data_IF_659927859301
#
_entry.id   IF_659927859301
#
_cell.length_a   1.000
_cell.length_b   1.000
_cell.length_c   1.000
_cell.angle_alpha   90.00
_cell.angle_beta   90.00
_cell.angle_gamma   90.00
#
_symmetry.space_group_name_H-M   'P 1'
#
loop_
_entity.id
_entity.type
_entity.pdbx_description
1 polymer ?
#
# COMPACT_ATOMS: atom_id res chain seq x y z
N UNK A 1 4.74 -28.21 -5.93
CA UNK A 1 3.69 -28.01 -4.41
C UNK A 1 3.32 -26.90 -4.07
N UNK A 2 1.98 -26.36 -4.38
CA UNK A 2 1.57 -25.32 -3.55
C UNK A 2 2.17 -24.65 -2.65
N UNK A 3 3.06 -23.93 -2.43
CA UNK A 3 3.61 -23.29 -0.97
C UNK A 3 2.52 -22.69 -0.28
N UNK A 4 2.24 -22.98 0.77
CA UNK A 4 1.33 -22.41 1.47
C UNK A 4 1.84 -21.48 2.76
N UNK A 5 0.92 -20.34 2.18
CA UNK A 5 1.49 -18.99 2.93
C UNK A 5 0.95 -18.48 4.31
N UNK A 6 -0.12 -19.41 4.66
CA UNK A 6 -0.99 -19.30 5.63
C UNK A 6 -0.07 -19.19 7.14
N UNK A 7 0.98 -19.37 7.21
CA UNK A 7 1.83 -18.86 8.09
C UNK A 7 2.11 -17.57 8.12
N UNK A 8 1.63 -16.56 7.01
CA UNK A 8 2.14 -15.54 6.75
C UNK A 8 0.80 -14.62 7.33
N UNK A 9 -0.31 -15.07 6.64
CA UNK A 9 -1.49 -14.79 7.15
C UNK A 9 -1.65 -14.34 8.72
N UNK A 10 -1.50 -16.06 9.63
CA UNK A 10 -1.38 -16.54 10.98
C UNK A 10 -0.57 -15.58 12.03
N UNK A 11 0.68 -15.16 11.39
CA UNK A 11 1.68 -14.26 11.97
C UNK A 11 1.00 -12.74 11.49
N UNK A 12 0.41 -12.00 10.88
CA UNK A 12 -0.02 -10.49 10.70
C UNK A 12 -1.53 -10.49 11.71
N UNK A 13 -2.20 -11.87 11.47
CA UNK A 13 -3.37 -11.19 12.96
C UNK A 13 -2.61 -12.04 14.26
N UNK A 14 -1.50 -12.55 14.64
CA UNK A 14 -0.68 -12.45 16.20
C UNK A 14 -0.66 -11.14 16.07
N UNK A 15 0.21 -10.27 15.55
CA UNK A 15 0.77 -9.30 15.81
C UNK A 15 -0.19 -7.94 15.90
N UNK A 16 -1.50 -8.11 14.90
CA UNK A 16 -1.93 -7.15 15.16
C UNK A 16 -2.89 -7.39 16.15
N UNK A 17 -2.93 -7.96 16.53
CA UNK A 17 -4.03 -8.59 18.24
C UNK A 17 -3.21 -8.01 19.52
N UNK A 18 -1.90 -8.59 19.49
CA UNK A 18 -0.91 -8.44 20.45
C UNK A 18 -0.73 -6.83 20.48
N UNK A 19 -1.08 -6.34 19.76
CA UNK A 19 -0.76 -4.56 19.35
C UNK A 19 -2.03 -3.82 20.05
N UNK A 20 -3.14 -4.59 19.28
CA UNK A 20 -4.34 -4.06 20.00
C UNK A 20 -4.15 -4.48 21.03
N UNK A 21 -3.65 -5.63 22.07
CA UNK A 21 -4.16 -5.81 23.48
C UNK A 21 -3.02 -4.44 24.48
N UNK A 22 -2.29 -4.10 23.72
CA UNK A 22 -0.90 -3.57 24.60
C UNK A 22 -1.38 -1.96 24.54
N UNK A 23 -2.56 -1.55 23.91
CA UNK A 23 -3.02 0.05 23.03
C UNK A 23 -1.66 0.46 23.03
N UNK A 24 -0.70 0.07 21.68
CA UNK A 24 -0.07 0.90 21.26
C UNK A 24 -0.07 1.45 19.82
N UNK A 25 0.55 2.55 19.94
CA UNK A 25 -0.08 3.41 19.05
C UNK A 25 0.96 2.85 17.42
N UNK A 26 -0.48 3.51 16.63
CA UNK A 26 -0.04 3.14 15.18
C UNK A 26 1.43 3.31 14.41
N UNK A 27 2.05 4.25 14.72
CA UNK A 27 3.82 4.81 14.59
C UNK A 27 4.60 3.91 15.06
N UNK A 28 4.25 3.13 17.11
CA UNK A 28 5.54 2.28 17.33
C UNK A 28 5.02 0.82 16.65
N UNK A 29 3.67 0.87 16.57
CA UNK A 29 3.13 -0.54 15.87
C UNK A 29 4.32 -1.15 14.16
N UNK A 30 4.42 0.12 13.47
CA UNK A 30 5.09 0.42 12.44
C UNK A 30 6.49 -0.14 12.63
N UNK A 31 7.50 0.82 13.17
CA UNK A 31 8.53 0.37 14.32
C UNK A 31 8.99 -0.91 14.43
N UNK A 32 7.85 -1.44 15.45
CA UNK A 32 8.09 -3.03 15.98
C UNK A 32 8.02 -3.76 14.59
N UNK A 33 7.22 -3.90 14.09
CA UNK A 33 6.92 -5.16 12.47
C UNK A 33 7.85 -4.93 11.90
N UNK A 34 8.79 -4.11 12.03
CA UNK A 34 10.01 -3.74 10.90
C UNK A 34 11.43 -4.24 11.82
N UNK A 35 11.27 -4.65 12.93
CA UNK A 35 12.65 -5.18 13.72
C UNK A 35 12.78 -6.75 13.66
N UNK A 36 13.62 -6.99 12.99
CA UNK A 36 13.91 -8.30 13.03
C UNK A 36 13.29 -10.10 12.77
N UNK A 37 12.71 -10.01 13.92
CA UNK A 37 11.79 -11.30 13.39
C UNK A 37 10.57 -11.25 12.77
N UNK A 38 10.17 -10.37 12.33
CA UNK A 38 8.90 -10.17 11.40
C UNK A 38 9.22 -9.62 10.04
N UNK A 39 10.38 -9.39 9.71
CA UNK A 39 10.57 -8.66 8.45
C UNK A 39 10.65 -9.94 7.34
N UNK A 40 9.83 -9.23 6.49
CA UNK A 40 9.58 -10.65 5.04
C UNK A 40 10.47 -10.09 3.96
N UNK A 41 11.83 -11.32 3.95
CA UNK A 41 12.80 -11.05 3.38
C UNK A 41 13.04 -11.55 1.95
N UNK A 42 13.14 -10.47 1.03
CA UNK A 42 13.12 -10.42 -0.26
C UNK A 42 14.08 -11.64 -0.87
N UNK A 43 13.89 -12.82 -0.64
CA UNK A 43 14.52 -13.92 -1.80
C UNK A 43 14.08 -14.10 -3.17
N UNK A 44 12.57 -14.14 -3.55
CA UNK A 44 12.68 -14.03 -4.38
C UNK A 44 11.11 -13.55 -4.77
N UNK A 45 11.50 -12.82 -6.25
CA UNK A 45 9.91 -12.19 -6.25
C UNK A 45 8.38 -12.18 -6.19
N UNK A 46 7.95 -13.48 -6.23
CA UNK A 46 6.76 -13.78 -6.49
C UNK A 46 6.72 -14.27 -4.86
N UNK A 47 7.38 -14.83 -4.04
CA UNK A 47 7.20 -15.74 -2.88
C UNK A 47 7.34 -14.45 -1.78
N UNK A 48 8.05 -12.99 -1.90
CA UNK A 48 8.04 -11.55 -1.68
C UNK A 48 6.64 -10.92 -1.69
N UNK A 49 5.85 -11.09 -2.90
CA UNK A 49 4.95 -10.67 -3.01
C UNK A 49 4.14 -10.89 -2.24
N UNK A 50 3.81 -12.50 -2.42
CA UNK A 50 2.61 -13.34 -1.98
C UNK A 50 2.68 -13.28 -0.45
N UNK A 51 3.74 -13.70 0.16
CA UNK A 51 4.09 -13.52 1.58
C UNK A 51 3.53 -12.14 2.29
N UNK A 52 4.32 -10.95 1.58
CA UNK A 52 3.50 -9.71 1.91
C UNK A 52 2.14 -9.14 1.98
N UNK A 53 1.50 -9.86 0.61
CA UNK A 53 -0.11 -10.10 0.73
C UNK A 53 -0.72 -10.84 1.98
N UNK A 54 -0.57 -12.18 2.06
CA UNK A 54 -0.54 -12.89 3.09
C UNK A 54 -0.61 -12.28 4.76
N UNK A 55 0.49 -11.82 4.69
CA UNK A 55 0.60 -10.79 6.25
C UNK A 55 0.05 -9.65 6.42
N UNK A 56 -0.47 -9.22 5.45
CA UNK A 56 -1.28 -7.70 5.88
C UNK A 56 -2.46 -8.12 5.32
N UNK A 57 -3.20 -9.47 4.68
CA UNK A 57 -4.55 -9.98 4.72
C UNK A 57 -4.91 -9.99 6.07
N UNK A 58 -3.91 -11.12 6.67
CA UNK A 58 -3.95 -11.40 8.45
C UNK A 58 -4.41 -9.72 9.27
N UNK A 59 -3.25 -9.48 9.22
CA UNK A 59 -3.32 -7.95 9.93
C UNK A 59 -4.27 -7.01 9.81
N UNK A 60 -5.31 -7.10 8.42
CA UNK A 60 -6.46 -6.84 8.21
C UNK A 60 -7.80 -7.46 9.12
N UNK A 61 -7.48 -8.29 8.81
CA UNK A 61 -8.41 -9.52 9.33
C UNK A 61 -8.72 -9.21 11.48
N UNK A 62 -7.78 -8.60 12.04
CA UNK A 62 -8.09 -7.86 13.39
C UNK A 62 -8.88 -6.87 13.20
N UNK A 63 -9.42 -6.02 12.13
CA UNK A 63 -9.83 -4.88 12.18
C UNK A 63 -8.93 -3.51 13.19
N UNK A 64 -7.58 -4.07 13.24
CA UNK A 64 -6.64 -2.83 13.49
C UNK A 64 -6.78 -1.54 12.53
N UNK A 65 -6.45 -0.41 12.45
CA UNK A 65 -6.65 0.67 11.76
C UNK A 65 -5.94 0.48 10.23
N UNK A 66 -6.70 0.65 9.34
CA UNK A 66 -6.22 0.48 7.81
C UNK A 66 -5.24 1.22 7.56
N UNK A 67 -4.64 2.51 8.30
CA UNK A 67 -3.61 3.13 7.48
C UNK A 67 -2.48 2.70 8.15
N UNK A 68 -2.11 2.11 9.27
CA UNK A 68 -1.25 1.12 10.02
C UNK A 68 -0.73 0.25 8.41
N UNK A 69 -1.93 -0.69 8.24
CA UNK A 69 -1.83 -1.60 7.16
C UNK A 69 -1.05 -1.15 6.02
N UNK A 70 -1.77 0.18 5.47
CA UNK A 70 -1.51 0.58 4.29
C UNK A 70 0.18 1.16 4.24
N UNK A 71 0.74 1.52 4.94
CA UNK A 71 1.75 2.19 5.57
C UNK A 71 2.77 0.94 5.53
N UNK A 72 2.63 -0.07 6.12
CA UNK A 72 3.29 -1.21 5.95
C UNK A 72 3.54 -1.79 4.55
N UNK A 73 1.95 -1.89 3.88
CA UNK A 73 2.02 -2.45 2.32
C UNK A 73 3.29 -1.59 1.25
N UNK A 74 3.21 0.11 1.32
CA UNK A 74 3.59 1.19 1.02
C UNK A 74 5.16 1.13 1.40
N UNK A 75 5.50 0.52 2.43
CA UNK A 75 6.90 0.39 2.73
C UNK A 75 7.76 -0.76 2.02
N UNK A 76 6.53 -1.86 2.21
CA UNK A 76 8.04 -2.70 1.21
C UNK A 76 7.43 -3.00 -0.32
N UNK A 77 6.13 -2.46 -0.74
CA UNK A 77 5.97 -2.81 -2.46
C UNK A 77 6.51 -0.90 -2.76
N UNK A 78 6.77 0.25 -2.19
CA UNK A 78 7.01 1.29 -2.97
C UNK A 78 8.24 1.60 -1.98
N UNK A 79 8.53 1.22 -1.06
CA UNK A 79 10.06 1.29 -0.98
C UNK A 79 11.30 0.29 -0.90
N UNK A 80 10.87 -1.02 -0.13
CA UNK A 80 11.79 -1.67 0.07
C UNK A 80 11.89 -2.97 -1.25
N UNK A 81 11.07 -3.13 -1.81
CA UNK A 81 11.53 -3.75 -3.14
C UNK A 81 11.95 -3.03 -4.74
N UNK A 82 11.81 -2.08 -4.48
CA UNK A 82 12.58 -1.30 -5.57
C UNK A 82 14.10 -1.02 -5.14
N UNK A 83 14.15 -1.19 -3.72
CA UNK A 83 16.04 -0.71 -3.34
C UNK A 83 16.28 -2.83 -3.06
N UNK A 84 15.25 -3.77 -2.77
CA UNK A 84 16.27 -4.98 -3.07
C UNK A 84 16.12 -5.24 -4.22
N UNK A 85 15.56 -5.08 -5.42
CA UNK A 85 15.06 -6.13 -6.73
C UNK A 85 16.13 -4.97 -7.45
N UNK A 86 16.62 -4.11 -7.07
CA UNK A 86 17.49 -3.23 -8.39
C UNK A 86 18.36 -2.05 -7.91
N UNK A 87 18.76 -2.43 -6.28
CA UNK A 87 19.27 -1.32 -6.12
C UNK A 87 21.16 -2.59 -5.78
N UNK A 88 22.09 -1.63 -6.20
CA UNK A 88 23.50 -2.45 -5.81
C UNK A 88 23.43 -3.02 -4.36
N UNK A 89 24.69 -3.70 -4.13
CA UNK A 89 24.97 -4.67 -2.89
C UNK A 89 25.17 -3.47 -1.92
N UNK A 90 25.87 -2.47 -2.11
CA UNK A 90 25.79 -1.03 -0.51
C UNK A 90 24.06 -0.77 -0.52
N UNK A 91 23.31 -0.63 -1.19
CA UNK A 91 22.27 0.06 -1.12
C UNK A 91 21.35 -1.20 -0.61
N UNK A 92 21.13 -2.49 -0.84
CA UNK A 92 20.98 -3.51 -0.09
C UNK A 92 20.96 -3.81 1.28
N UNK A 93 22.73 -3.96 1.68
CA UNK A 93 23.13 -4.42 2.97
C UNK A 93 22.89 -3.39 3.64
N UNK A 94 22.52 -1.67 3.06
CA UNK A 94 22.43 -0.23 3.47
C UNK A 94 20.84 -0.69 4.53
N UNK A 95 20.31 -1.12 4.22
CA UNK A 95 19.00 -1.13 4.29
C UNK A 95 18.16 -2.49 4.75
N UNK A 96 19.32 -3.59 4.47
CA UNK A 96 18.77 -4.91 5.73
C UNK A 96 19.52 -4.39 7.01
N UNK A 97 20.58 -4.15 7.33
CA UNK A 97 21.18 -3.67 8.45
C UNK A 97 20.47 -3.01 9.30
N UNK A 98 19.75 -2.01 9.10
CA UNK A 98 18.93 -1.16 9.81
C UNK A 98 17.76 -1.03 10.32
N UNK A 99 17.00 -1.82 9.32
CA UNK A 99 15.64 -2.77 9.99
C UNK A 99 14.41 -0.96 9.92
N UNK A 100 14.89 -0.11 9.10
CA UNK A 100 14.00 0.99 9.01
C UNK A 100 13.06 1.54 8.33
N UNK A 101 11.60 2.09 8.14
CA UNK A 101 10.56 2.16 7.26
C UNK A 101 11.55 2.73 6.19
N UNK A 102 11.03 2.46 4.90
CA UNK A 102 11.18 3.44 3.50
C UNK A 102 10.00 3.78 3.11
N UNK A 103 9.72 5.17 2.37
CA UNK A 103 8.64 5.51 2.05
C UNK A 103 9.49 6.04 0.67
N UNK A 104 8.47 5.81 -0.44
CA UNK A 104 8.34 6.37 -1.83
C UNK A 104 7.88 7.48 -1.67
N UNK A 105 8.59 8.16 -2.79
CA UNK A 105 7.96 9.73 -2.86
C UNK A 105 8.12 10.00 -4.65
N UNK A 106 7.01 9.84 -4.88
CA UNK A 106 6.60 10.47 -6.81
C UNK A 106 5.82 11.17 -6.95
N UNK A 107 4.45 11.45 -6.55
CA UNK A 107 3.43 12.08 -6.73
C UNK A 107 3.86 13.73 -6.25
N UNK A 108 3.55 14.58 -7.25
CA UNK A 108 4.08 15.94 -6.96
C UNK A 108 2.35 16.77 -7.23
N UNK A 109 2.56 17.85 -6.15
CA UNK A 109 1.02 19.01 -6.08
C UNK A 109 0.64 18.94 -7.63
N UNK A 110 0.79 19.32 -8.71
CA UNK A 110 0.69 19.41 -9.66
C UNK A 110 0.14 18.32 -10.67
N UNK A 111 -0.04 17.11 -9.99
CA UNK A 111 -0.05 15.67 -10.86
C UNK A 111 0.20 14.88 -9.83
N UNK A 112 -0.63 14.09 -10.12
CA UNK A 112 -1.10 12.69 -9.38
C UNK A 112 -1.49 11.57 -10.53
N UNK A 113 -2.47 11.73 -11.20
CA UNK A 113 -2.71 10.50 -12.13
C UNK A 113 -1.62 11.17 -13.53
N UNK A 114 -1.10 11.59 -13.82
CA UNK A 114 0.18 12.14 -14.50
C UNK A 114 1.21 12.29 -13.69
N UNK A 115 1.92 11.61 -13.03
CA UNK A 115 2.94 11.34 -12.03
C UNK A 115 4.31 11.54 -12.87
N UNK A 116 4.15 11.22 -14.23
CA UNK A 116 5.44 10.94 -15.01
C UNK A 116 5.69 12.13 -15.56
N UNK A 117 5.07 13.53 -15.22
CA UNK A 117 5.08 14.70 -15.56
C UNK A 117 5.44 15.60 -14.50
N UNK A 118 6.39 14.82 -13.68
CA UNK A 118 7.22 15.60 -12.69
C UNK A 118 8.15 16.54 -12.96
N UNK A 119 8.13 17.44 -11.86
CA UNK A 119 8.85 18.93 -12.07
C UNK A 119 10.00 18.32 -11.25
N UNK A 120 10.32 17.73 -10.64
CA UNK A 120 11.60 17.12 -9.58
C UNK A 120 13.10 16.90 -10.86
N UNK A 121 13.88 17.43 -10.54
CA UNK A 121 15.33 17.41 -11.30
C UNK A 121 16.11 17.06 -10.73
N UNK A 122 17.20 15.98 -10.93
CA UNK A 122 18.71 15.81 -10.98
C UNK A 122 19.63 15.73 -11.32
N UNK A 123 20.24 17.14 -11.45
CA UNK A 123 21.58 17.13 -12.17
C UNK A 123 23.27 16.40 -11.53
N UNK A 124 23.16 15.83 -12.96
CA UNK A 124 24.74 15.54 -12.35
C UNK A 124 25.94 16.54 -12.04
N UNK A 125 26.51 16.49 -11.29
CA UNK A 125 27.72 17.21 -9.96
C UNK A 125 28.70 16.38 -9.50
N UNK A 126 29.45 16.21 -10.47
CA UNK A 126 30.79 15.38 -10.32
C UNK A 126 30.29 13.84 -9.82
N UNK A 127 30.38 13.11 -8.53
CA UNK A 127 30.17 12.27 -8.25
C UNK A 127 28.55 12.15 -7.85
N UNK A 128 28.29 13.25 -7.87
CA UNK A 128 27.03 13.04 -7.07
C UNK A 128 25.90 13.71 -7.90
N UNK A 129 24.56 13.75 -7.65
CA UNK A 129 23.18 14.11 -8.05
C UNK A 129 22.73 15.77 -7.13
N UNK A 130 22.78 16.55 -7.55
CA UNK A 130 22.00 17.71 -6.98
C UNK A 130 20.08 17.57 -7.51
N UNK A 131 19.39 17.09 -6.52
CA UNK A 131 18.01 17.11 -6.42
C UNK A 131 17.45 18.05 -5.84
N UNK A 132 16.31 18.54 -6.87
CA UNK A 132 15.62 19.59 -6.55
C UNK A 132 14.12 19.39 -7.03
N UNK A 133 13.36 19.54 -6.30
CA UNK A 133 11.60 19.76 -6.68
C UNK A 133 10.84 18.88 -5.27
N UNK A 134 9.57 19.20 -4.96
CA UNK A 134 8.97 18.99 -4.35
C UNK A 134 7.81 17.45 -4.20
N UNK A 135 8.09 16.49 -3.59
CA UNK A 135 7.13 15.36 -3.76
C UNK A 135 5.71 15.44 -2.24
N UNK A 136 4.92 15.36 -2.99
CA UNK A 136 3.34 15.37 -1.70
C UNK A 136 2.73 13.89 -1.23
N UNK A 137 1.77 13.73 -0.50
CA UNK A 137 1.55 12.73 0.13
C UNK A 137 1.84 11.48 0.39
N UNK A 138 3.21 11.87 0.32
CA UNK A 138 4.47 10.56 0.44
C UNK A 138 3.69 9.65 1.88
N UNK A 139 3.49 8.74 1.88
CA UNK A 139 3.69 7.78 2.76
C UNK A 139 4.68 7.23 3.29
N UNK A 140 4.50 6.99 4.77
CA UNK A 140 5.87 6.86 5.92
C UNK A 140 6.40 8.42 5.88
N UNK A 141 6.65 9.18 5.02
CA UNK A 141 7.76 10.19 5.18
C UNK A 141 8.08 11.13 6.34
N UNK A 142 7.12 11.06 7.62
CA UNK A 142 7.46 11.74 8.35
C UNK A 142 8.25 10.71 9.41
N UNK A 143 7.96 9.36 9.07
CA UNK A 143 8.21 8.03 10.14
C UNK A 143 9.79 7.69 9.63
N UNK A 144 10.07 7.31 7.71
CA UNK A 144 10.87 6.86 7.21
C UNK A 144 12.43 7.14 7.59
N UNK A 145 13.24 6.95 7.34
CA UNK A 145 14.59 6.79 7.71
C UNK A 145 15.10 6.87 6.57
N UNK A 146 14.65 6.30 5.34
CA UNK A 146 14.70 6.05 3.79
C UNK A 146 13.38 6.01 3.13
N UNK A 147 13.88 7.28 2.32
CA UNK A 147 12.96 7.57 0.85
C UNK A 147 13.46 7.18 -0.34
N UNK A 148 12.52 6.39 -1.09
CA UNK A 148 12.55 6.44 -2.66
C UNK A 148 12.40 7.34 -3.84
N UNK A 149 12.86 8.30 -4.21
CA UNK A 149 12.85 9.53 -5.24
C UNK A 149 13.02 9.21 -6.09
N UNK A 150 12.03 9.35 -7.43
CA UNK A 150 11.94 9.57 -8.52
C UNK A 150 12.10 10.81 -9.38
N UNK A 151 13.34 11.03 -10.11
CA UNK A 151 13.58 12.80 -10.60
C UNK A 151 14.01 12.33 -11.93
N UNK A 152 13.72 13.44 -12.58
CA UNK A 152 14.50 13.62 -14.22
C UNK A 152 15.63 13.63 -13.98
N UNK A 153 16.52 13.22 -14.55
CA UNK A 153 17.74 13.51 -14.92
C UNK A 153 18.44 13.59 -16.44
N UNK A 154 17.17 13.28 -17.49
CA UNK A 154 16.76 13.68 -18.82
C UNK A 154 16.04 13.82 -19.47
N UNK A 155 15.66 15.29 -19.59
CA UNK A 155 14.25 15.75 -19.57
C UNK A 155 13.70 15.26 -21.46
N UNK A 156 14.96 15.36 -22.67
CA UNK A 156 14.99 14.55 -24.11
C UNK A 156 14.41 12.90 -24.04
N UNK A 157 14.50 12.59 -22.90
CA UNK A 157 14.53 10.70 -23.08
C UNK A 157 12.94 10.46 -22.63
N UNK A 158 12.18 11.37 -22.03
CA UNK A 158 10.69 10.92 -21.65
C UNK A 158 10.87 10.05 -20.29
N UNK A 159 9.60 9.23 -20.20
CA UNK A 159 9.50 7.85 -18.95
C UNK A 159 10.34 7.49 -19.65
N UNK A 160 10.83 6.55 -20.37
CA UNK A 160 11.39 5.36 -20.48
C UNK A 160 13.32 6.24 -20.79
N UNK A 161 14.05 6.33 -19.72
CA UNK A 161 15.33 6.54 -19.95
C UNK A 161 15.44 8.17 -19.61
N UNK A 162 14.69 8.98 -19.53
CA UNK A 162 15.07 9.91 -18.62
C UNK A 162 14.78 10.33 -16.90
N UNK A 163 13.77 9.43 -16.52
CA UNK A 163 13.66 9.47 -15.08
C UNK A 163 14.73 8.47 -13.75
N UNK A 164 15.35 8.74 -13.53
CA UNK A 164 15.83 7.75 -12.40
C UNK A 164 15.44 8.17 -10.95
N UNK A 165 15.81 6.62 -10.37
CA UNK A 165 15.20 6.86 -8.89
C UNK A 165 16.53 6.77 -7.99
N UNK A 166 16.27 7.32 -6.48
CA UNK A 166 17.32 7.48 -5.77
C UNK A 166 17.08 7.11 -4.50
N UNK A 167 17.66 6.92 -3.77
CA UNK A 167 17.80 6.08 -1.88
C UNK A 167 18.05 7.45 -1.64
N UNK A 168 17.11 8.10 -0.59
CA UNK A 168 17.48 8.96 0.11
C UNK A 168 17.75 8.76 1.14
N UNK A 169 18.66 8.90 2.39
CA UNK A 169 18.99 8.24 3.81
C UNK A 169 19.05 9.74 4.51
N UNK A 170 18.16 10.02 5.38
CA UNK A 170 17.85 11.61 5.84
C UNK A 170 19.09 11.66 6.98
N UNK A 171 19.68 10.65 7.21
CA UNK A 171 20.96 10.65 8.17
C UNK A 171 22.30 11.56 7.63
N UNK A 172 22.38 11.40 6.03
CA UNK A 172 23.38 11.85 5.41
C UNK A 172 22.92 12.95 4.36
N UNK A 173 21.60 13.09 3.88
CA UNK A 173 21.19 13.76 3.10
C UNK A 173 20.29 14.66 3.48
N UNK A 174 20.80 15.99 2.91
CA UNK A 174 19.65 17.48 3.80
C UNK A 174 18.34 17.50 3.20
N UNK A 175 17.06 17.42 3.07
CA UNK A 175 16.07 17.62 3.19
C UNK A 175 14.82 17.47 3.90
N UNK A 176 13.98 18.65 4.18
CA UNK A 176 12.94 18.98 4.75
C UNK A 176 11.76 18.56 4.20
N UNK A 177 11.36 17.67 5.76
CA UNK A 177 9.73 17.36 6.20
C UNK A 177 8.53 17.92 6.29
N UNK A 178 7.39 18.57 5.70
CA UNK A 178 6.45 18.74 5.82
C UNK A 178 4.81 18.22 6.22
N UNK A 179 4.84 17.45 7.63
CA UNK A 179 3.79 17.32 7.84
C UNK A 179 2.18 17.30 6.74
N UNK A 180 1.66 16.43 6.57
CA UNK A 180 0.15 16.78 6.03
C UNK A 180 -0.67 16.25 7.20
N UNK A 181 -1.80 16.84 7.66
CA UNK A 181 -2.65 16.50 8.30
C UNK A 181 -3.36 14.96 7.89
N UNK A 182 -3.54 14.39 8.96
CA UNK A 182 -3.77 12.95 8.57
C UNK A 182 -5.57 12.67 8.99
N UNK A 183 -6.29 12.51 7.53
CA UNK A 183 -7.65 12.72 8.12
C UNK A 183 -8.46 11.06 7.74
N UNK A 184 -9.52 11.29 7.88
CA UNK A 184 -10.60 10.16 8.19
C UNK A 184 -9.69 8.69 7.66
N UNK A 185 -9.41 7.34 8.08
CA UNK A 185 -9.71 6.21 7.73
C UNK A 185 -8.13 6.04 7.21
N UNK A 186 -7.37 7.00 6.72
CA UNK A 186 -5.80 6.58 6.71
C UNK A 186 -5.02 7.12 8.27
N UNK A 187 -5.46 7.05 9.00
CA UNK A 187 -4.53 7.39 10.25
C UNK A 187 -3.08 7.09 10.76
N UNK A 188 -1.89 7.49 10.86
CA UNK A 188 -0.94 6.49 11.44
C UNK A 188 0.16 6.31 9.96
N UNK A 189 -0.61 7.17 8.73
CA UNK A 189 0.41 6.54 7.52
C UNK A 189 2.06 7.66 7.29
N UNK A 190 1.58 8.53 8.63
CA UNK A 190 2.38 9.17 8.37
C UNK A 190 3.14 10.05 6.89
N UNK A 191 1.90 10.83 6.63
CA UNK A 191 2.15 11.46 5.41
C UNK A 191 3.19 12.39 5.15
N UNK A 192 3.65 13.18 4.47
CA UNK A 192 4.13 14.16 4.56
C UNK A 192 4.66 14.74 3.00
N UNK A 193 4.85 16.03 2.67
CA UNK A 193 5.73 16.53 1.57
C UNK A 193 7.14 16.32 1.78
N UNK A 194 7.84 15.77 0.89
CA UNK A 194 9.68 15.76 0.91
C UNK A 194 9.88 16.50 0.38
N UNK A 195 10.52 17.98 0.53
CA UNK A 195 11.42 18.92 0.13
C UNK A 195 12.41 18.89 -0.30
N UNK A 196 12.89 18.83 -1.50
CA UNK A 196 14.41 18.65 -2.16
C UNK A 196 15.17 19.83 -2.25
N UNK A 197 16.13 20.51 -2.05
CA UNK A 197 16.66 21.73 -2.09
C UNK A 197 17.32 21.78 -1.83
N UNK A 198 18.48 21.79 -3.75
CA UNK A 198 20.09 21.33 -3.94
C UNK A 198 20.58 20.45 -3.11
N UNK A 199 19.82 19.12 -2.83
CA UNK A 199 20.38 18.14 -1.49
C UNK A 199 20.93 17.35 -2.86
N UNK A 200 21.78 17.34 -2.38
CA UNK A 200 23.09 16.69 -2.78
C UNK A 200 23.56 14.87 -2.50
N UNK A 201 23.32 13.90 -3.68
CA UNK A 201 22.89 12.52 -3.68
C UNK A 201 24.50 11.71 -4.20
N UNK A 202 25.11 11.43 -3.77
CA UNK A 202 26.08 10.39 -4.22
C UNK A 202 25.81 9.25 -5.15
N UNK A 203 26.56 9.30 -6.38
CA UNK A 203 25.82 8.41 -7.09
C UNK A 203 25.90 6.64 -6.62
N UNK A 204 26.24 6.58 -6.13
CA UNK A 204 26.02 5.26 -5.08
C UNK A 204 25.03 4.58 -4.63
N UNK A 205 23.88 6.18 -4.63
CA UNK A 205 22.37 5.77 -4.12
C UNK A 205 21.27 5.46 -4.84
N UNK A 206 22.28 5.77 -6.45
CA UNK A 206 20.95 5.69 -7.30
C UNK A 206 20.83 4.08 -7.19
N UNK A 207 19.76 3.84 -7.52
CA UNK A 207 18.62 2.75 -7.18
C UNK A 207 18.50 2.37 -8.87
N UNK A 208 19.06 1.15 -9.66
CA UNK A 208 19.30 0.61 -11.00
C UNK A 208 20.29 1.24 -11.94
N UNK A 209 19.92 1.47 -13.07
CA UNK A 209 20.76 2.38 -13.81
C UNK A 209 20.10 3.72 -14.10
N UNK A 210 21.05 4.49 -14.31
CA UNK A 210 20.58 6.16 -14.61
C UNK A 210 19.58 6.04 -15.99
N UNK A 211 18.31 6.93 -15.85
CA UNK A 211 17.35 6.51 -16.68
C UNK A 211 16.37 5.86 -16.37
N UNK A 212 16.57 4.22 -15.47
CA UNK A 212 15.74 3.37 -14.95
C UNK A 212 14.22 3.47 -14.05
N UNK A 213 14.49 4.56 -14.05
CA UNK A 213 12.92 5.54 -12.41
C UNK A 213 11.77 4.48 -13.31
N UNK A 214 11.39 5.22 -14.64
CA UNK A 214 10.56 4.56 -14.92
C UNK A 214 9.93 3.25 -15.18
N UNK A 215 10.90 2.32 -15.37
CA UNK A 215 10.38 1.19 -14.96
C UNK A 215 10.59 0.65 -13.61
N UNK A 216 11.28 1.13 -12.92
CA UNK A 216 11.09 0.37 -11.58
C UNK A 216 10.23 1.17 -10.55
N UNK A 217 9.26 1.98 -11.22
CA UNK A 217 8.32 2.79 -10.88
C UNK A 217 7.26 1.52 -11.04
N UNK A 218 6.98 1.20 -12.42
CA UNK A 218 5.82 0.52 -12.79
C UNK A 218 5.50 -0.74 -12.74
N UNK A 219 7.20 -1.14 -12.24
CA UNK A 219 6.71 -2.69 -11.45
C UNK A 219 6.50 -2.84 -10.24
N UNK A 220 7.23 -1.94 -9.63
CA UNK A 220 6.91 -1.44 -8.16
C UNK A 220 4.97 -1.32 -7.90
N UNK A 221 4.45 -0.36 -8.79
CA UNK A 221 2.90 -0.48 -8.76
C UNK A 221 2.03 -1.86 -8.57
N UNK A 222 3.17 -2.42 -10.15
CA UNK A 222 2.19 -3.62 -10.49
C UNK A 222 2.30 -4.33 -8.92
N UNK A 223 3.74 -4.66 -7.98
CA UNK A 223 3.49 -6.04 -6.91
C UNK A 223 2.41 -4.84 -5.86
N UNK A 224 2.23 -3.86 -5.92
CA UNK A 224 1.86 -2.64 -4.79
C UNK A 224 0.35 -3.26 -5.51
N UNK A 225 -0.15 -2.56 -6.33
CA UNK A 225 -1.93 -3.04 -6.83
C UNK A 225 -2.14 -4.90 -6.44
N UNK A 226 -1.04 -5.34 -6.51
CA UNK A 226 -1.66 -7.07 -6.65
C UNK A 226 -1.89 -7.18 -5.14
N UNK A 227 -0.77 -6.88 -3.74
CA UNK A 227 -0.52 -6.94 -2.50
C UNK A 227 -1.45 -6.43 -1.89
N UNK A 228 -1.87 -5.05 -2.11
CA UNK A 228 -3.31 -4.52 -1.32
C UNK A 228 -4.11 -4.75 -1.75
N UNK A 229 -4.46 -5.34 -3.25
CA UNK A 229 -5.87 -5.56 -3.63
C UNK A 229 -5.81 -7.13 -2.27
N UNK A 230 -4.91 -8.08 -2.21
CA UNK A 230 -5.49 -9.24 -1.44
C UNK A 230 -4.87 -8.32 0.40
N UNK A 231 -4.91 -7.37 0.87
CA UNK A 231 -5.27 -6.69 1.68
C UNK A 231 -6.29 -6.24 2.04
N UNK A 232 -6.72 -5.54 1.02
CA UNK A 232 -8.17 -5.16 0.77
C UNK A 232 -9.49 -6.61 1.10
N UNK A 233 -8.68 -7.63 0.61
CA UNK A 233 -9.92 -8.89 1.11
C UNK A 233 -9.73 -8.85 2.67
N UNK A 234 -8.93 -8.73 3.54
CA UNK A 234 -8.44 -8.88 5.01
C UNK A 234 -9.48 -7.85 5.70
N UNK A 235 -9.64 -6.72 5.40
CA UNK A 235 -10.37 -5.53 6.09
C UNK A 235 -11.87 -6.04 5.42
N UNK A 236 -12.17 -6.67 4.22
CA UNK A 236 -13.76 -6.77 4.18
C UNK A 236 -13.76 -8.12 5.10
N UNK A 237 -12.95 -9.09 5.33
CA UNK A 237 -13.51 -10.43 5.60
C UNK A 237 -14.11 -9.51 7.49
N UNK A 238 -12.67 -8.79 7.99
CA UNK A 238 -12.98 -8.17 9.19
C UNK A 238 -14.52 -7.44 8.97
N UNK A 239 -15.05 -7.18 8.69
CA UNK A 239 -15.87 -6.46 8.69
C UNK A 239 -17.53 -7.08 7.87
N UNK A 240 -17.21 -8.21 7.34
CA UNK A 240 -18.27 -9.16 7.06
C UNK A 240 -18.93 -10.28 8.68
N UNK A 241 -17.62 -10.11 9.18
CA UNK A 241 -17.71 -11.44 10.59
C UNK A 241 -18.00 -10.19 11.55
N UNK A 242 -18.23 -9.13 12.06
CA UNK A 242 -18.28 -8.04 12.02
C UNK A 242 -20.10 -7.99 12.09
N UNK A 243 -20.61 -7.77 11.09
CA UNK A 243 -21.80 -7.85 10.50
C UNK A 243 -22.78 -8.97 10.66
N UNK A 244 -22.14 -10.24 10.52
CA UNK A 244 -23.04 -10.98 10.89
C UNK A 244 -22.95 -11.40 12.92
N UNK A 245 -21.71 -11.14 13.10
CA UNK A 245 -21.89 -10.89 14.58
C UNK A 245 -22.76 -10.06 15.46
N UNK A 246 -22.81 -8.84 15.02
CA UNK A 246 -23.70 -7.42 15.58
C UNK A 246 -25.34 -8.14 15.04
N UNK A 247 -25.20 -8.58 13.91
CA UNK A 247 -26.71 -9.05 13.09
C UNK A 247 -27.43 -9.99 13.80
N UNK A 248 -26.70 -11.23 14.82
CA UNK A 248 -27.50 -12.05 14.99
C UNK A 248 -27.09 -11.68 17.10
N UNK A 249 -26.40 -10.49 17.36
CA UNK A 249 -26.84 -10.24 18.78
C UNK A 249 -27.99 -9.22 18.95
N UNK A 250 -27.66 -8.11 18.00
CA UNK A 250 -28.80 -7.29 18.00
C UNK A 250 -30.12 -7.23 17.70
N UNK A 251 -30.59 -7.71 19.12
CA UNK A 251 -32.27 -8.22 19.66
C UNK A 251 -33.57 -6.98 18.82
N UNK A 252 -34.41 -7.84 18.57
CA UNK A 252 -35.93 -7.35 18.03
C UNK A 252 -37.22 -7.68 18.95
N UNK A 253 -37.98 -7.52 18.63
CA UNK A 253 -39.15 -8.06 19.39
C UNK A 253 -39.28 -9.67 19.42
N UNK A 254 -39.16 -10.10 17.91
CA UNK A 254 -39.63 -11.91 17.96
C UNK A 254 -37.67 -12.32 17.78
N UNK A 255 -36.51 -11.59 17.85
CA UNK A 255 -36.08 -12.21 17.65
C UNK A 255 -34.92 -11.45 17.22
N UNK A 256 -34.06 -11.43 16.14
CA UNK A 256 -32.69 -10.70 15.86
C UNK A 256 -32.69 -9.92 14.34
N UNK A 257 -32.13 -9.21 14.61
CA UNK A 257 -32.05 -8.48 12.97
C UNK A 257 -31.66 -9.50 11.79
N UNK A 258 -30.85 -10.30 11.91
CA UNK A 258 -30.20 -11.41 11.47
C UNK A 258 -31.66 -12.22 11.05
N UNK A 259 -32.73 -12.01 11.00
CA UNK A 259 -33.46 -12.77 10.92
C UNK A 259 -34.80 -12.25 9.72
N UNK A 260 -34.10 -11.17 9.36
CA UNK A 260 -34.82 -10.19 8.12
C UNK A 260 -34.04 -10.29 7.21
N UNK A 261 -34.88 -10.19 6.02
CA UNK A 261 -34.56 -10.63 4.78
C UNK A 261 -33.67 -10.05 4.17
N UNK A 262 -34.07 -8.66 4.27
CA UNK A 262 -33.04 -7.15 3.99
C UNK A 262 -31.32 -7.44 4.17
N UNK A 263 -31.17 -7.51 5.87
CA UNK A 263 -30.15 -8.18 6.42
C UNK A 263 -29.48 -9.52 5.57
N UNK A 264 -30.11 -10.57 5.68
CA UNK A 264 -29.80 -11.70 4.95
C UNK A 264 -29.36 -10.97 3.12
N UNK A 265 -29.57 -10.75 2.41
CA UNK A 265 -29.38 -10.32 1.25
C UNK A 265 -27.77 -9.33 1.35
N UNK A 266 -27.88 -8.14 2.08
CA UNK A 266 -26.63 -7.72 2.50
C UNK A 266 -25.75 -8.59 2.78
N UNK A 267 -25.72 -9.45 3.96
CA UNK A 267 -24.53 -10.23 4.51
C UNK A 267 -24.27 -11.52 3.06
N UNK A 268 -25.00 -11.76 2.16
CA UNK A 268 -25.13 -12.37 0.93
C UNK A 268 -24.35 -11.93 -0.39
N UNK A 269 -24.56 -10.61 -0.72
CA UNK A 269 -23.65 -9.64 -1.24
C UNK A 269 -22.28 -8.95 -0.92
N UNK A 270 -22.13 -9.26 0.50
CA UNK A 270 -21.07 -8.90 1.34
C UNK A 270 -19.91 -10.51 0.99
N UNK A 271 -20.79 -10.88 1.01
CA UNK A 271 -19.75 -12.33 0.66
C UNK A 271 -19.59 -12.24 -0.56
N UNK A 272 -20.25 -12.60 -1.89
CA UNK A 272 -19.74 -12.57 -3.15
C UNK A 272 -18.74 -11.04 -3.62
N UNK A 273 -18.78 -10.24 -2.90
CA UNK A 273 -17.89 -9.45 -3.18
C UNK A 273 -16.56 -9.61 -2.75
N UNK A 274 -16.73 -10.39 -1.39
CA UNK A 274 -15.25 -10.91 -0.87
C UNK A 274 -14.88 -11.99 -1.77
N UNK A 275 -15.78 -12.84 -1.79
CA UNK A 275 -15.03 -14.18 -2.66
C UNK A 275 -14.45 -13.64 -4.26
N UNK A 276 -15.12 -13.14 -4.98
CA UNK A 276 -14.93 -12.25 -6.20
C UNK A 276 -13.35 -11.24 -6.41
N UNK A 277 -13.19 -10.79 -5.07
CA UNK A 277 -12.09 -10.18 -5.12
C UNK A 277 -10.56 -11.10 -4.56
N UNK A 278 -11.00 -12.01 -3.76
CA UNK A 278 -9.92 -13.05 -3.38
C UNK A 278 -9.57 -13.77 -4.89
N UNK A 279 -10.16 -14.07 -5.71
CA UNK A 279 -10.18 -15.01 -6.52
C UNK A 279 -9.25 -14.04 -7.59
N UNK A 280 -9.78 -12.82 -7.80
CA UNK A 280 -8.67 -11.26 -8.38
C UNK A 280 -8.02 -11.02 -7.61
N UNK A 281 -7.60 -11.22 -6.51
CA UNK A 281 -6.59 -10.65 -6.25
C UNK A 281 -5.06 -11.88 -6.09
N UNK A 282 -5.08 -12.54 -5.67
CA UNK A 282 -4.64 -14.19 -6.02
C UNK A 282 -4.33 -14.17 -7.50
N UNK A 283 -5.10 -14.55 -8.57
CA UNK A 283 -4.64 -13.97 -9.78
C UNK A 283 -3.91 -13.41 -9.94
N UNK A 284 -3.83 -11.77 -9.54
CA UNK A 284 -2.64 -11.09 -9.81
C UNK A 284 -1.50 -11.28 -9.42
N UNK A 285 -1.59 -11.67 -8.37
CA UNK A 285 -0.08 -11.80 -6.87
C UNK A 285 -0.02 -13.18 -7.88
N UNK A 286 -0.29 -14.55 -8.02
CA UNK A 286 0.04 -15.19 -9.10
C UNK A 286 0.79 -14.98 -10.18
N UNK A 287 -0.12 -14.14 -10.96
CA UNK A 287 0.31 -13.81 -12.40
C UNK A 287 1.43 -12.88 -12.94
N UNK A 288 2.00 -12.20 -11.40
CA UNK A 288 3.15 -10.87 -11.18
C UNK A 288 4.60 -11.67 -12.14
N UNK A 289 4.75 -13.27 -12.04
CA UNK A 289 5.71 -13.41 -13.05
C UNK A 289 5.68 -13.54 -14.53
N UNK A 290 4.60 -13.12 -14.82
CA UNK A 290 3.93 -13.09 -16.48
C UNK A 290 4.01 -12.12 -16.99
N UNK A 291 5.05 -11.08 -17.36
CA UNK A 291 5.44 -10.01 -18.04
C UNK A 291 4.61 -9.08 -18.93
N UNK A 292 4.01 -10.21 -19.66
CA UNK A 292 2.93 -9.69 -20.64
C UNK A 292 1.86 -9.67 -20.43
N UNK A 293 1.04 -10.14 -18.84
CA UNK A 293 -0.18 -9.69 -18.54
C UNK A 293 -0.35 -9.36 -16.81
N UNK A 294 0.76 -9.37 -16.28
CA UNK A 294 0.70 -8.94 -14.76
C UNK A 294 -0.01 -7.32 -14.83
N UNK A 295 0.43 -6.17 -15.62
CA UNK A 295 0.09 -5.41 -15.20
C UNK A 295 -1.43 -4.99 -15.15
N UNK A 296 -2.18 -5.82 -16.52
CA UNK A 296 -3.62 -5.80 -16.43
C UNK A 296 -4.12 -6.46 -15.99
N UNK A 297 -3.67 -7.43 -14.96
CA UNK A 297 -3.86 -7.98 -14.11
C UNK A 297 -3.86 -7.74 -12.72
N UNK A 298 -2.93 -7.07 -12.28
CA UNK A 298 -2.92 -6.17 -11.26
C UNK A 298 -3.95 -4.81 -11.10
N UNK A 299 -4.26 -4.18 -12.17
CA UNK A 299 -5.16 -2.91 -12.66
C UNK A 299 -6.63 -3.73 -12.64
N UNK A 300 -6.75 -4.96 -13.04
CA UNK A 300 -8.15 -5.62 -12.91
C UNK A 300 -8.04 -5.49 -11.08
N UNK A 301 -7.44 -6.66 -10.77
CA UNK A 301 -7.68 -6.33 -9.19
C UNK A 301 -7.65 -5.67 -8.35
N UNK A 302 -7.20 -4.02 -8.44
CA UNK A 302 -6.92 -3.10 -7.71
C UNK A 302 -8.57 -2.59 -7.99
N UNK A 303 -9.52 -2.13 -9.47
CA UNK A 303 -10.37 -1.73 -9.65
C UNK A 303 -11.20 -2.91 -8.70
N UNK A 304 -11.53 -4.04 -8.88
CA UNK A 304 -12.34 -5.04 -8.50
C UNK A 304 -12.35 -5.27 -6.56
N UNK A 305 -11.06 -5.25 -5.81
CA UNK A 305 -11.14 -5.15 -4.53
C UNK A 305 -11.43 -3.66 -3.86
N UNK A 306 -10.64 -2.52 -4.46
CA UNK A 306 -10.91 -1.22 -4.35
C UNK A 306 -12.21 -0.95 -4.32
N UNK A 307 -13.41 -1.25 -5.37
CA UNK A 307 -14.50 -1.08 -5.16
C UNK A 307 -15.61 -2.17 -4.46
N UNK A 308 -15.55 -3.48 -4.76
CA UNK A 308 -16.01 -4.15 -3.71
C UNK A 308 -15.67 -3.77 -1.78
N UNK A 309 -14.63 -3.50 -1.24
CA UNK A 309 -14.37 -3.01 -0.55
C UNK A 309 -14.87 -1.97 0.28
N UNK A 310 -15.17 -0.55 -0.73
CA UNK A 310 -16.35 0.18 -0.82
C UNK A 310 -17.96 -0.10 -0.61
N UNK A 311 -18.47 -0.93 -1.15
CA UNK A 311 -19.38 -1.59 -0.95
C UNK A 311 -19.35 -2.62 0.30
N UNK A 312 -19.03 -3.15 0.47
CA UNK A 312 -18.51 -4.00 1.88
C UNK A 312 -18.62 -2.97 3.31
N UNK A 313 -17.55 -2.24 3.34
CA UNK A 313 -17.93 -1.07 3.84
C UNK A 313 -19.17 0.26 3.94
N UNK A 314 -20.24 0.34 3.14
CA UNK A 314 -21.03 0.94 3.27
C UNK A 314 -21.96 -0.02 3.22
N UNK A 315 -22.71 -1.11 3.35
CA UNK A 315 -23.46 -2.17 3.92
C UNK A 315 -22.83 -2.14 5.00
N UNK A 316 -21.71 -2.17 5.89
CA UNK A 316 -21.32 -2.27 7.23
C UNK A 316 -22.45 -1.73 7.97
N UNK A 317 -21.91 -0.09 7.65
CA UNK A 317 -22.45 1.18 8.14
C UNK A 317 -24.20 1.06 8.31
N UNK A 318 -24.11 0.27 7.14
CA UNK A 318 -25.77 0.39 7.18
C UNK A 318 -26.66 -0.97 7.93
N UNK A 319 -25.57 -1.37 8.43
CA UNK A 319 -26.60 -3.15 8.59
C UNK A 319 -26.01 -2.58 10.39
N UNK A 320 -25.01 -2.28 10.98
CA UNK A 320 -24.67 -1.30 11.98
C UNK A 320 -24.87 -0.31 12.57
N UNK A 321 -26.16 0.65 11.42
CA UNK A 321 -26.84 1.69 11.82
C UNK A 321 -25.86 3.16 12.72
N UNK A 322 -26.54 3.36 13.72
CA UNK A 322 -26.42 4.46 14.59
C UNK A 322 -24.76 3.77 15.75
N UNK A 323 -24.74 2.32 15.56
CA UNK A 323 -23.72 2.07 16.16
C UNK A 323 -22.28 2.06 15.15
N UNK A 324 -22.47 2.47 14.33
CA UNK A 324 -21.00 2.72 13.26
C UNK A 324 -21.02 3.83 13.43
N UNK A 325 -21.81 5.02 13.82
CA UNK A 325 -21.54 6.34 14.22
C UNK A 325 -20.42 6.64 15.33
N UNK A 326 -20.59 6.10 16.49
CA UNK A 326 -20.13 6.00 17.54
C UNK A 326 -18.84 4.71 18.12
N UNK A 327 -18.27 4.67 16.74
CA UNK A 327 -17.28 3.73 16.47
C UNK A 327 -16.70 2.31 16.85
N UNK A 328 -17.93 2.05 16.50
CA UNK A 328 -18.18 0.29 16.08
C UNK A 328 -17.11 0.33 15.53
N UNK A 329 -16.59 -0.59 15.47
CA UNK A 329 -15.45 -2.06 14.94
C UNK A 329 -15.08 -1.04 13.62
N UNK A 330 -14.90 0.64 14.37
CA UNK A 330 -14.05 1.24 13.07
C UNK A 330 -14.95 1.43 11.94
N UNK A 331 -15.92 1.50 11.40
CA UNK A 331 -17.09 1.32 10.33
C UNK A 331 -16.76 2.61 9.85
N UNK A 332 -16.39 3.60 10.21
CA UNK A 332 -16.49 4.67 9.80
C UNK A 332 -14.98 4.92 9.02
N UNK A 333 -13.71 4.68 9.49
CA UNK A 333 -12.68 4.47 9.30
C UNK A 333 -12.35 3.43 7.93
N UNK A 334 -12.86 2.42 7.65
CA UNK A 334 -12.83 1.60 6.93
C UNK A 334 -13.78 2.01 5.92
N UNK A 335 -14.80 2.59 5.97
CA UNK A 335 -15.58 3.36 5.23
C UNK A 335 -14.70 4.16 4.34
N UNK A 336 -13.94 5.46 4.74
CA UNK A 336 -13.32 6.43 4.40
C UNK A 336 -11.66 5.92 3.36
N UNK A 337 -11.00 4.79 4.41
CA UNK A 337 -10.17 3.95 3.92
C UNK A 337 -10.39 3.21 2.81
N UNK A 338 -11.76 2.68 2.33
CA UNK A 338 -12.20 2.07 1.18
C UNK A 338 -12.41 3.28 0.08
N UNK A 339 -12.77 4.16 0.51
CA UNK A 339 -12.78 5.38 -0.65
C UNK A 339 -11.53 5.61 -1.06
N UNK A 340 -10.52 6.36 -0.03
CA UNK A 340 -9.15 6.51 -0.39
C UNK A 340 -8.35 4.86 -1.41
N UNK A 341 -8.85 4.05 -0.97
CA UNK A 341 -8.37 2.90 -1.96
C UNK A 341 -8.63 2.72 -3.70
N UNK A 342 -9.63 3.54 -3.92
CA UNK A 342 -9.97 3.70 -5.14
C UNK A 342 -9.13 4.91 -5.73
N UNK A 343 -8.19 5.18 -5.11
CA UNK A 343 -7.50 6.51 -5.66
C UNK A 343 -5.78 5.98 -5.61
N UNK A 344 -5.31 5.57 -4.21
CA UNK A 344 -3.87 5.22 -4.44
C UNK A 344 -3.35 4.50 -4.91
N UNK A 345 -1.84 4.22 -5.53
CA UNK A 345 -1.33 3.38 -6.23
C UNK A 345 -1.83 3.52 -8.05
N UNK A 346 -2.83 4.68 -7.99
CA UNK A 346 -3.28 4.95 -9.69
C UNK A 346 -4.87 4.78 -9.45
N UNK A 347 -5.39 6.17 -9.80
CA UNK A 347 -7.18 6.16 -9.25
C UNK A 347 -7.81 4.97 -10.71
N UNK A 348 -8.76 4.75 -9.96
CA UNK A 348 -9.74 3.27 -11.21
C UNK A 348 -10.03 3.42 -12.32
N UNK A 349 -9.80 5.28 -12.79
CA UNK A 349 -9.76 5.46 -14.01
C UNK A 349 -8.54 5.04 -15.02
N UNK A 350 -7.21 5.19 -14.31
CA UNK A 350 -6.08 4.62 -14.65
C UNK A 350 -5.54 3.54 -15.20
N UNK A 351 -6.53 2.55 -13.53
CA UNK A 351 -6.27 1.31 -14.14
C UNK A 351 -7.24 0.61 -15.58
N UNK A 352 -8.52 1.78 -15.60
CA UNK A 352 -9.53 1.25 -16.55
C UNK A 352 -8.32 1.91 -17.93
N UNK A 353 -7.84 3.05 -18.16
CA UNK A 353 -6.96 3.20 -19.29
C UNK A 353 -6.04 2.34 -19.79
N UNK A 354 -5.16 1.34 -18.28
CA UNK A 354 -4.35 0.20 -18.39
C UNK A 354 -4.95 -1.10 -18.96
N UNK A 355 -5.78 -0.83 -18.73
CA UNK A 355 -6.54 -2.50 -18.87
C UNK A 355 -6.99 -2.34 -20.86
N UNK A 356 -7.93 -1.28 -20.98
CA UNK A 356 -8.01 -0.77 -22.25
C UNK A 356 -7.17 -1.01 -23.03
N UNK A 357 -6.34 -0.08 -22.73
CA UNK A 357 -4.49 -0.23 -23.86
C UNK A 357 -4.60 -1.47 -23.86
N UNK A 358 -5.17 -2.58 -23.51
CA UNK A 358 -3.91 -3.88 -23.60
C UNK A 358 -5.50 -4.99 -24.15
N UNK A 359 -6.77 -4.57 -24.56
CA UNK A 359 -7.65 -4.85 -25.67
C UNK A 359 -8.44 -4.20 -27.02
N UNK A 360 -7.56 -2.91 -26.99
CA UNK A 360 -7.98 -2.26 -28.07
C UNK A 360 -6.59 -1.85 -28.23
#
# INVERSE_FOLDING_TARGET
>A
MKTDFSEYTNLGESLAKNYRAQNTSGAAVKKQLLRSEHQIEFTEFNDFALKTAHFLNGFERTGLEPGVAFSIGAHYCAGYFPVMKYGSSFLKNLISAESELIAGAMTEAHGGSDAFNMKTTAVKSANSYIINGVKTYCTNACDARFIVVYAITDESKGLFGGISAFLIDRTVHELNITPIDESAGLQHTGWGEVILQDCAVDERYLIGNIGAGGFIFMDAMDVERAVLSYMHCGSMRYLFDTCINFSQSRATADGSISDYQAIQFRIADMALDIESSELMALKALYGLQNKSTRTASAAQAKIICSEAYFRVAQQTTLILGGAAFSGYAGALQHLAASQASSIYSGTNDIMRNIIAGKIV
#
